data_IF_182074212075
#
_entry.id   IF_182074212075
#
_cell.length_a   1.000
_cell.length_b   1.000
_cell.length_c   1.000
_cell.angle_alpha   90.00
_cell.angle_beta   90.00
_cell.angle_gamma   90.00
#
_symmetry.space_group_name_H-M   'P 1'
#
loop_
_entity.id
_entity.type
_entity.pdbx_description
1 polymer ?
#
# COMPACT_ATOMS: atom_id res chain seq x y z
N UNK A 1 -12.04 56.27 -0.34
CA UNK A 1 -12.07 54.81 0.00
C UNK A 1 -11.16 54.47 0.63
N UNK A 2 -10.62 54.14 1.83
CA UNK A 2 -9.38 53.35 2.45
C UNK A 2 -9.25 52.41 2.67
N UNK A 3 -8.10 51.73 2.03
CA UNK A 3 -8.10 50.00 2.42
C UNK A 3 -7.57 49.91 3.43
N UNK A 4 -7.88 49.12 4.32
CA UNK A 4 -7.61 48.60 5.85
C UNK A 4 -6.63 47.37 5.41
N UNK A 5 -5.51 47.70 5.91
CA UNK A 5 -4.28 46.62 6.04
C UNK A 5 -3.95 46.45 7.26
N UNK A 6 -4.57 45.70 8.05
CA UNK A 6 -4.07 45.56 8.74
C UNK A 6 -2.86 44.29 9.00
N UNK A 7 -1.61 44.19 8.49
CA UNK A 7 -0.64 43.95 8.96
C UNK A 7 -0.92 42.81 10.05
N UNK A 8 -0.30 41.55 9.10
CA UNK A 8 0.47 40.02 10.05
C UNK A 8 0.96 40.45 11.62
N UNK A 9 1.94 41.64 11.30
CA UNK A 9 2.30 41.76 12.64
C UNK A 9 1.58 42.36 14.32
N UNK A 10 0.57 42.77 13.61
CA UNK A 10 -0.61 43.32 14.64
C UNK A 10 -1.41 41.90 15.20
N UNK A 11 -1.84 40.95 14.29
CA UNK A 11 -2.19 39.52 14.83
C UNK A 11 -1.31 38.93 15.44
N UNK A 12 0.18 39.19 15.18
CA UNK A 12 1.07 37.84 15.95
C UNK A 12 1.13 39.23 17.26
N UNK A 13 1.33 40.06 17.58
CA UNK A 13 1.29 40.62 19.04
C UNK A 13 0.05 40.32 19.48
N UNK A 14 -1.23 40.43 18.82
CA UNK A 14 -2.34 40.18 20.14
C UNK A 14 -2.31 38.16 20.62
N UNK A 15 -1.52 37.27 19.86
CA UNK A 15 -1.36 36.36 20.45
C UNK A 15 -0.39 35.86 21.24
N UNK A 16 0.64 36.60 21.20
CA UNK A 16 1.63 36.83 22.31
C UNK A 16 0.90 37.57 24.01
N UNK A 17 0.37 38.45 23.89
CA UNK A 17 -0.35 39.18 24.77
C UNK A 17 -1.54 38.28 25.42
N UNK A 18 -1.87 37.05 24.51
CA UNK A 18 -3.12 36.49 25.52
C UNK A 18 -2.21 35.16 25.69
N UNK A 19 -1.06 34.79 25.69
CA UNK A 19 -0.40 33.69 26.24
C UNK A 19 0.27 33.74 26.83
N UNK A 20 0.51 35.44 27.65
CA UNK A 20 1.87 35.81 28.97
C UNK A 20 0.15 36.22 30.17
N UNK A 21 -0.68 36.04 30.37
CA UNK A 21 -1.75 36.46 31.31
C UNK A 21 -2.55 35.55 31.94
N UNK A 22 -2.30 34.32 32.01
CA UNK A 22 -2.56 32.83 32.12
C UNK A 22 -2.75 32.78 33.68
N UNK A 23 -3.00 33.40 34.34
CA UNK A 23 -3.03 33.09 35.68
C UNK A 23 -3.93 31.65 36.61
N UNK A 24 -2.59 30.61 36.66
CA UNK A 24 -3.52 29.21 37.01
C UNK A 24 -4.40 29.42 38.33
N UNK A 25 -4.68 30.26 39.07
CA UNK A 25 -5.21 30.39 40.49
C UNK A 25 -6.97 30.25 40.37
N UNK A 26 -7.68 31.01 39.16
CA UNK A 26 -8.85 31.09 39.05
C UNK A 26 -9.89 29.81 38.46
N UNK A 27 -9.03 28.48 37.90
CA UNK A 27 -10.01 27.76 37.73
C UNK A 27 -9.99 26.03 38.53
N UNK A 28 -9.46 26.37 39.89
CA UNK A 28 -9.50 25.37 41.32
C UNK A 28 -10.77 25.85 41.77
N UNK A 29 -11.26 27.19 41.90
CA UNK A 29 -12.30 27.60 42.55
C UNK A 29 -13.94 27.45 42.24
N UNK A 30 -14.13 27.39 40.81
CA UNK A 30 -15.40 27.54 40.23
C UNK A 30 -16.07 25.90 40.40
N UNK A 31 -15.25 24.85 40.45
CA UNK A 31 -15.68 23.03 40.54
C UNK A 31 -16.34 22.91 42.12
N UNK A 32 -16.00 23.62 43.41
CA UNK A 32 -16.40 23.65 44.87
C UNK A 32 -17.78 24.03 45.26
N UNK A 33 -18.33 24.69 44.29
CA UNK A 33 -19.03 25.61 45.08
C UNK A 33 -21.00 25.56 44.47
N UNK A 34 -21.13 23.87 43.74
CA UNK A 34 -22.64 23.14 43.77
C UNK A 34 -23.01 21.75 43.88
N UNK A 35 -23.07 21.69 45.55
CA UNK A 35 -23.81 20.32 45.81
C UNK A 35 -24.01 20.95 47.53
N UNK A 36 -25.48 21.12 47.41
CA UNK A 36 -26.32 20.97 49.10
C UNK A 36 -26.32 20.21 49.50
N UNK A 37 -25.97 19.64 51.24
CA UNK A 37 -25.90 18.92 52.48
C UNK A 37 -26.10 17.33 52.35
N UNK A 38 -26.15 16.34 53.53
CA UNK A 38 -26.40 16.26 53.97
C UNK A 38 -25.36 15.86 55.48
N UNK A 39 -25.70 16.13 56.74
CA UNK A 39 -24.82 15.95 57.84
C UNK A 39 -24.71 14.54 58.63
N UNK A 40 -23.78 14.60 59.19
CA UNK A 40 -23.35 13.49 60.49
C UNK A 40 -22.26 14.06 60.70
N UNK A 41 -22.07 13.57 62.50
CA UNK A 41 -20.98 14.04 63.05
C UNK A 41 -19.58 13.66 63.34
N UNK A 42 -18.90 14.38 64.02
CA UNK A 42 -17.46 14.42 64.15
C UNK A 42 -16.83 13.35 64.55
N UNK A 43 -15.58 12.36 64.42
CA UNK A 43 -14.73 11.64 64.97
C UNK A 43 -13.27 11.91 64.54
N UNK A 44 -12.47 12.33 65.38
CA UNK A 44 -10.87 12.07 65.45
C UNK A 44 -9.63 11.54 64.78
N UNK A 45 -8.90 13.33 64.41
CA UNK A 45 -7.67 12.98 64.04
C UNK A 45 -6.82 11.42 64.78
N UNK A 46 -5.97 11.28 64.39
CA UNK A 46 -4.60 11.49 64.94
C UNK A 46 -3.19 11.87 63.53
N UNK A 47 -2.52 12.53 64.18
CA UNK A 47 -1.22 13.14 63.84
C UNK A 47 -0.24 12.15 62.66
N UNK A 48 0.11 13.47 62.49
CA UNK A 48 1.42 13.20 61.41
C UNK A 48 2.54 12.48 61.55
N UNK A 49 2.98 11.79 60.99
CA UNK A 49 4.97 11.17 61.04
C UNK A 49 5.40 11.40 59.50
N UNK A 50 6.09 12.36 59.70
CA UNK A 50 7.08 12.94 58.30
C UNK A 50 7.69 12.03 58.25
N UNK A 51 8.50 11.75 57.52
CA UNK A 51 10.19 11.28 57.26
C UNK A 51 10.64 9.81 57.03
N UNK A 52 10.35 9.51 55.71
CA UNK A 52 11.93 8.85 55.62
C UNK A 52 11.81 8.52 54.05
N UNK A 53 12.81 9.12 52.86
CA UNK A 53 13.20 9.11 51.45
C UNK A 53 14.20 7.93 52.12
N UNK A 54 14.04 6.67 51.93
CA UNK A 54 15.50 5.40 51.09
C UNK A 54 14.62 4.90 50.25
N UNK A 55 15.27 4.52 48.96
CA UNK A 55 14.86 3.58 48.08
C UNK A 55 14.99 1.98 48.35
N UNK A 56 13.08 1.42 48.47
CA UNK A 56 13.38 0.04 48.56
C UNK A 56 12.57 -0.50 46.94
N UNK A 57 13.14 -1.13 46.26
CA UNK A 57 12.60 -1.94 45.26
C UNK A 57 10.78 -1.89 45.35
N UNK A 58 9.86 -1.48 45.02
CA UNK A 58 8.47 -1.84 45.44
C UNK A 58 8.31 -3.09 44.65
N UNK A 59 8.21 -4.33 45.45
CA UNK A 59 7.97 -5.44 45.65
C UNK A 59 6.60 -5.95 45.13
N UNK A 60 6.05 -5.56 43.62
CA UNK A 60 4.78 -5.56 43.61
C UNK A 60 4.25 -7.19 44.63
N UNK A 61 3.04 -6.57 45.28
CA UNK A 61 2.07 -7.85 45.65
C UNK A 61 1.34 -8.35 44.78
N UNK A 62 1.37 -10.08 45.46
CA UNK A 62 0.99 -11.01 44.03
C UNK A 62 -0.45 -10.49 43.35
N UNK A 63 -1.79 -10.02 44.06
CA UNK A 63 -2.93 -9.27 43.68
C UNK A 63 -2.23 -8.45 42.73
N UNK A 64 -1.31 -7.70 42.91
CA UNK A 64 -0.89 -6.27 41.78
C UNK A 64 -0.42 -6.94 40.32
N UNK A 65 0.39 -8.39 41.32
CA UNK A 65 0.85 -8.70 39.99
C UNK A 65 -0.34 -9.54 38.62
N UNK A 66 -0.91 -10.55 39.71
CA UNK A 66 -2.55 -11.24 38.90
C UNK A 66 -3.26 -10.04 38.39
N UNK A 67 -3.74 -8.96 38.55
CA UNK A 67 -4.32 -8.14 38.33
C UNK A 67 -3.68 -7.45 37.20
N UNK A 68 -2.21 -7.12 37.19
CA UNK A 68 -1.56 -6.78 35.92
C UNK A 68 -1.61 -7.99 35.02
N UNK A 69 -1.62 -9.32 34.97
CA UNK A 69 -1.36 -10.44 34.19
C UNK A 69 -2.84 -10.74 33.84
N UNK A 70 -3.98 -9.79 34.52
CA UNK A 70 -5.39 -10.05 34.38
C UNK A 70 -5.77 -11.38 34.50
N UNK A 71 -5.60 -12.00 35.85
CA UNK A 71 -6.22 -13.25 36.93
C UNK A 71 -6.75 -12.81 37.52
N UNK A 72 -8.27 -11.83 37.38
CA UNK A 72 -9.18 -11.62 38.39
C UNK A 72 -9.82 -12.62 38.27
N UNK A 73 -9.95 -13.50 39.80
CA UNK A 73 -10.94 -14.64 39.60
C UNK A 73 -12.37 -13.91 40.21
N UNK A 74 -12.90 -12.97 39.37
CA UNK A 74 -14.19 -12.91 38.93
C UNK A 74 -15.48 -12.94 38.25
N UNK A 75 -15.92 -13.98 38.27
CA UNK A 75 -16.94 -14.35 37.03
C UNK A 75 -17.94 -13.49 37.56
N UNK A 76 -18.55 -12.23 37.05
CA UNK A 76 -19.46 -12.01 37.12
C UNK A 76 -19.15 -10.47 36.67
N UNK A 77 -19.38 -10.09 35.19
CA UNK A 77 -19.91 -8.74 34.98
C UNK A 77 -18.87 -8.37 33.63
N UNK A 78 -19.59 -8.66 32.41
CA UNK A 78 -18.43 -7.92 31.44
C UNK A 78 -18.58 -6.69 31.22
N UNK A 79 -17.65 -6.25 31.58
CA UNK A 79 -16.96 -5.01 31.39
C UNK A 79 -15.34 -5.05 31.58
N UNK A 80 -14.37 -4.62 30.85
CA UNK A 80 -13.24 -4.67 30.65
C UNK A 80 -12.45 -5.10 31.10
N UNK A 81 -11.87 -5.98 29.96
CA UNK A 81 -10.12 -7.09 29.39
C UNK A 81 -9.26 -5.52 29.49
N UNK A 82 -8.98 -4.97 30.17
CA UNK A 82 -8.06 -4.19 30.51
C UNK A 82 -6.83 -4.42 31.14
N UNK A 83 -6.04 -4.97 30.54
CA UNK A 83 -4.73 -5.76 31.23
C UNK A 83 -3.38 -6.01 29.91
N UNK A 84 -2.32 -6.51 30.35
CA UNK A 84 -1.27 -6.53 29.68
C UNK A 84 -2.42 -7.38 28.24
N UNK A 85 -2.62 -8.59 28.64
CA UNK A 85 -3.53 -9.27 27.47
C UNK A 85 -4.35 -8.06 26.65
N UNK A 86 -4.78 -7.10 26.73
CA UNK A 86 -5.64 -6.31 25.91
C UNK A 86 -4.51 -5.32 24.87
N UNK A 87 -3.48 -5.21 25.89
CA UNK A 87 -2.31 -4.45 25.54
C UNK A 87 -0.93 -5.31 24.46
N UNK A 88 -0.88 -6.72 24.57
CA UNK A 88 -0.61 -7.85 23.73
C UNK A 88 -1.15 -8.08 22.44
N UNK A 89 -2.51 -7.95 22.90
CA UNK A 89 -3.54 -8.49 21.77
C UNK A 89 -3.28 -7.12 21.01
N UNK A 90 -3.70 -5.79 21.33
CA UNK A 90 -3.48 -4.33 20.51
C UNK A 90 -2.22 -4.19 20.00
N UNK A 91 -1.51 -4.80 20.15
CA UNK A 91 0.18 -4.53 19.89
C UNK A 91 0.32 -5.48 18.69
N UNK A 92 0.12 -6.96 19.16
CA UNK A 92 -0.57 -7.99 18.16
C UNK A 92 -1.16 -7.68 16.96
N UNK A 93 -1.79 -6.36 17.00
CA UNK A 93 -3.10 -6.13 15.64
C UNK A 93 -2.08 -4.73 15.29
N UNK A 94 -1.58 -4.39 15.77
CA UNK A 94 -0.87 -3.22 15.42
C UNK A 94 -0.04 -3.47 13.85
N UNK A 95 -0.56 -4.12 12.92
CA UNK A 95 -0.14 -4.17 11.60
C UNK A 95 0.49 -2.92 10.67
N UNK A 96 1.71 -3.17 10.27
CA UNK A 96 2.00 -2.29 9.24
C UNK A 96 0.91 -1.63 8.15
N UNK A 97 0.87 -0.20 8.25
CA UNK A 97 -0.38 0.46 7.33
C UNK A 97 0.43 0.34 6.20
N UNK A 98 -0.26 0.08 5.17
CA UNK A 98 0.25 -0.36 3.45
C UNK A 98 -0.83 0.83 2.43
N UNK A 99 0.14 2.27 2.73
CA UNK A 99 -0.48 3.09 1.98
C UNK A 99 -1.17 2.92 0.45
N UNK A 100 -0.46 2.23 -0.35
CA UNK A 100 -0.47 1.63 -1.67
C UNK A 100 -1.58 0.51 -1.33
N UNK A 101 -2.10 0.50 -0.91
CA UNK A 101 -3.63 -0.44 -0.62
C UNK A 101 -5.00 0.33 -0.94
N UNK A 102 -4.55 1.58 -0.11
CA UNK A 102 -5.92 2.51 -0.30
C UNK A 102 -5.96 2.46 -1.84
N UNK A 103 -4.92 3.12 -2.66
CA UNK A 103 -4.70 3.53 -3.61
C UNK A 103 -5.09 2.42 -5.22
N UNK A 104 -5.21 1.05 -4.70
CA UNK A 104 -5.33 -0.16 -5.02
C UNK A 104 -6.64 -0.05 -5.24
N UNK A 105 -7.55 -0.19 -3.96
CA UNK A 105 -8.64 -0.31 -3.39
C UNK A 105 -9.71 1.09 -4.32
N UNK A 106 -9.19 1.90 -4.23
CA UNK A 106 -9.50 3.47 -4.84
C UNK A 106 -10.35 3.28 -6.48
N UNK A 107 -8.92 2.52 -6.79
CA UNK A 107 -9.17 2.24 -8.44
C UNK A 107 -10.04 1.12 -8.38
N UNK A 108 -9.82 -0.28 -7.87
CA UNK A 108 -11.31 -1.35 -7.20
C UNK A 108 -12.03 -1.15 -7.68
N UNK A 109 -12.91 0.17 -6.51
CA UNK A 109 -14.14 0.96 -6.72
C UNK A 109 -14.87 1.17 -7.99
N UNK A 110 -13.78 2.00 -8.80
CA UNK A 110 -14.01 2.93 -10.05
C UNK A 110 -14.39 1.68 -11.14
N UNK A 111 -13.34 0.81 -10.96
CA UNK A 111 -13.90 -0.77 -11.91
C UNK A 111 -15.00 -1.11 -11.03
N UNK A 112 -15.61 -1.54 -10.70
CA UNK A 112 -16.32 -2.34 -9.98
C UNK A 112 -17.43 -1.80 -10.17
N UNK A 113 -17.81 -0.01 -9.89
CA UNK A 113 -18.99 0.51 -10.26
C UNK A 113 -19.28 0.35 -11.81
N UNK A 114 -18.30 0.50 -12.91
CA UNK A 114 -18.29 -0.23 -14.17
C UNK A 114 -18.81 -1.26 -14.31
N UNK A 115 -18.10 -1.94 -14.24
CA UNK A 115 -18.71 -3.36 -14.51
C UNK A 115 -19.96 -4.39 -14.38
N UNK A 116 -20.09 -3.86 -12.41
CA UNK A 116 -21.70 -4.36 -12.35
C UNK A 116 -22.26 -3.47 -12.79
N UNK A 117 -22.62 -2.29 -13.25
CA UNK A 117 -23.60 -1.53 -13.88
C UNK A 117 -23.40 -2.40 -15.05
N UNK A 118 -22.39 -2.62 -16.34
CA UNK A 118 -22.39 -3.57 -17.24
C UNK A 118 -22.74 -4.68 -17.30
N UNK A 119 -23.17 -5.43 -15.86
CA UNK A 119 -23.17 -6.71 -15.32
C UNK A 119 -25.10 -6.93 -14.92
N UNK A 120 -25.68 -5.78 -14.67
CA UNK A 120 -26.82 -5.83 -13.89
C UNK A 120 -27.49 -5.11 -14.68
N UNK A 121 -26.99 -4.46 -15.50
CA UNK A 121 -27.83 -3.01 -16.42
C UNK A 121 -28.67 -2.59 -15.47
N UNK A 122 -28.15 -2.07 -14.67
CA UNK A 122 -28.60 -0.98 -13.56
C UNK A 122 -28.04 0.08 -12.93
N UNK A 123 -28.24 1.17 -12.33
CA UNK A 123 -27.64 2.05 -11.72
C UNK A 123 -26.98 1.15 -10.36
N UNK A 124 -25.52 0.77 -10.35
CA UNK A 124 -25.06 0.92 -9.30
C UNK A 124 -23.95 1.85 -9.03
N UNK A 125 -23.65 1.85 -7.70
CA UNK A 125 -22.74 2.60 -7.15
C UNK A 125 -21.45 1.88 -5.98
N UNK A 126 -20.43 1.57 -6.38
CA UNK A 126 -19.72 0.72 -5.14
C UNK A 126 -19.27 2.02 -4.87
N UNK A 127 -18.61 1.65 -3.44
CA UNK A 127 -18.20 2.81 -2.31
C UNK A 127 -17.25 2.06 -1.57
N UNK A 128 -16.09 2.49 -1.26
CA UNK A 128 -14.77 2.20 0.39
C UNK A 128 -15.65 2.61 1.51
N UNK A 129 -15.92 1.75 2.25
CA UNK A 129 -16.42 1.81 3.59
C UNK A 129 -15.55 2.00 4.59
N UNK A 130 -14.45 0.66 4.33
CA UNK A 130 -13.25 0.84 5.50
C UNK A 130 -12.15 -0.13 5.50
N UNK A 131 -11.00 -0.31 5.32
CA UNK A 131 -9.87 -1.30 5.22
C UNK A 131 -8.94 -1.06 6.57
N UNK A 132 -9.11 -2.47 6.92
CA UNK A 132 -9.08 -2.80 8.71
C UNK A 132 -7.91 -4.13 8.50
N UNK A 133 -7.01 -4.15 9.83
CA UNK A 133 -6.38 -5.31 9.98
C UNK A 133 -6.99 -5.79 11.00
N UNK A 134 -7.10 -7.30 11.10
CA UNK A 134 -7.46 -7.98 11.89
C UNK A 134 -7.25 -9.77 12.23
N UNK A 135 -7.27 -10.40 12.86
CA UNK A 135 -6.91 -12.09 12.82
C UNK A 135 -8.21 -12.63 11.85
N UNK A 136 -7.42 -13.61 11.09
CA UNK A 136 -8.25 -14.37 10.77
C UNK A 136 -9.86 -14.88 11.44
N UNK A 137 -8.93 -15.34 12.40
CA UNK A 137 -10.23 -16.13 13.28
C UNK A 137 -11.20 -15.14 13.77
N UNK A 138 -11.05 -14.03 14.13
CA UNK A 138 -11.90 -13.06 14.99
C UNK A 138 -12.78 -12.47 13.21
N UNK A 139 -12.33 -12.37 11.78
CA UNK A 139 -13.20 -12.43 10.70
C UNK A 139 -14.03 -13.66 10.31
N UNK A 140 -13.60 -14.42 10.82
CA UNK A 140 -14.61 -15.90 10.36
C UNK A 140 -16.03 -15.52 11.14
N UNK A 141 -15.43 -15.53 12.27
CA UNK A 141 -16.57 -15.44 13.68
C UNK A 141 -17.26 -14.06 13.36
N UNK A 142 -16.80 -13.28 12.95
CA UNK A 142 -17.70 -11.92 12.60
C UNK A 142 -19.01 -11.76 11.58
N UNK A 143 -18.49 -12.99 10.58
CA UNK A 143 -19.22 -12.65 9.54
C UNK A 143 -20.79 -13.14 9.27
N UNK A 144 -21.75 -12.41 9.41
CA UNK A 144 -23.13 -12.34 9.59
C UNK A 144 -24.17 -13.52 9.03
N UNK A 145 -24.39 -14.57 8.83
CA UNK A 145 -25.05 -15.84 8.42
C UNK A 145 -26.42 -15.49 7.92
N UNK A 146 -26.86 -16.02 6.47
CA UNK A 146 -26.37 -16.72 5.65
C UNK A 146 -25.23 -15.62 5.03
N UNK A 147 -24.61 -15.96 4.11
CA UNK A 147 -23.39 -15.21 3.63
C UNK A 147 -22.77 -16.24 2.36
N UNK A 148 -22.48 -16.09 1.07
CA UNK A 148 -21.48 -16.73 0.02
C UNK A 148 -20.08 -16.17 0.45
N UNK A 149 -18.99 -17.37 0.86
CA UNK A 149 -17.87 -17.33 0.71
C UNK A 149 -16.89 -17.67 -0.21
N UNK A 150 -16.35 -17.37 -1.09
CA UNK A 150 -15.28 -17.29 -2.26
C UNK A 150 -14.37 -17.55 -1.67
N UNK A 151 -13.43 -18.26 -1.94
CA UNK A 151 -12.32 -18.73 -1.49
C UNK A 151 -11.60 -18.54 -3.03
N UNK A 152 -10.40 -17.60 -3.06
CA UNK A 152 -10.53 -17.53 -4.83
C UNK A 152 -8.63 -17.72 -4.34
N UNK A 153 -7.53 -18.08 -5.18
CA UNK A 153 -6.15 -18.01 -5.38
C UNK A 153 -5.46 -16.80 -6.41
N UNK A 154 -4.41 -16.03 -5.86
CA UNK A 154 -3.70 -15.24 -6.28
C UNK A 154 -2.31 -16.62 -6.73
N UNK A 155 -2.68 -16.41 -8.33
CA UNK A 155 -1.65 -17.15 -8.57
C UNK A 155 0.15 -17.00 -8.55
N UNK A 156 0.29 -16.03 -8.87
CA UNK A 156 1.66 -14.82 -8.65
C UNK A 156 2.05 -15.09 -7.43
N UNK A 157 1.05 -14.79 -6.76
CA UNK A 157 1.50 -14.75 -5.00
C UNK A 157 1.41 -16.38 -4.39
N UNK A 158 0.68 -17.24 -4.73
CA UNK A 158 1.03 -18.80 -4.61
C UNK A 158 0.65 -18.94 -3.17
N UNK A 159 -0.72 -17.92 -3.28
CA UNK A 159 -1.57 -18.02 -1.24
C UNK A 159 -2.86 -17.68 -2.19
N UNK A 160 -4.01 -17.98 -1.12
CA UNK A 160 -5.16 -18.09 -0.93
C UNK A 160 -5.79 -16.19 -0.56
N UNK A 161 -6.86 -15.66 -0.86
CA UNK A 161 -7.85 -15.04 -0.05
C UNK A 161 -9.34 -15.07 -0.09
N UNK A 162 -10.26 -14.60 0.62
CA UNK A 162 -11.90 -14.61 0.86
C UNK A 162 -12.62 -13.58 0.15
N UNK A 163 -13.18 -13.79 -0.38
CA UNK A 163 -14.57 -12.75 -1.02
C UNK A 163 -15.76 -13.07 0.00
N UNK A 164 -16.38 -12.22 0.92
CA UNK A 164 -17.85 -12.67 1.29
C UNK A 164 -18.46 -11.87 0.79
N UNK A 165 -19.79 -12.12 0.41
CA UNK A 165 -20.85 -12.11 -0.09
C UNK A 165 -22.26 -11.91 0.91
N UNK A 166 -22.62 -10.70 1.28
CA UNK A 166 -23.64 -10.70 2.41
C UNK A 166 -24.86 -11.17 1.22
N UNK A 167 -26.01 -11.45 2.06
CA UNK A 167 -27.40 -11.62 1.73
C UNK A 167 -28.22 -11.15 1.17
N UNK A 168 -27.93 -9.60 1.55
CA UNK A 168 -29.07 -8.45 0.93
C UNK A 168 -27.78 -8.27 -0.52
N UNK A 169 -26.98 -7.99 -0.79
CA UNK A 169 -26.45 -7.88 -1.68
C UNK A 169 -26.78 -9.17 -2.98
N UNK A 170 -26.65 -10.51 -2.27
CA UNK A 170 -26.78 -11.96 -3.09
C UNK A 170 -28.43 -12.04 -3.85
N UNK A 171 -29.04 -11.22 -2.71
CA UNK A 171 -30.76 -11.46 -3.38
C UNK A 171 -31.32 -9.79 -4.16
N UNK A 172 -30.25 -8.77 -3.54
CA UNK A 172 -30.58 -7.71 -4.68
C UNK A 172 -29.98 -7.85 -6.01
N UNK A 173 -29.06 -8.77 -6.62
CA UNK A 173 -28.32 -9.06 -7.86
C UNK A 173 -29.19 -10.25 -8.43
N UNK A 174 -29.49 -11.30 -7.65
CA UNK A 174 -30.36 -11.98 -7.84
C UNK A 174 -31.83 -11.40 -8.70
N UNK A 175 -32.32 -10.51 -7.71
CA UNK A 175 -33.85 -9.89 -8.16
C UNK A 175 -33.31 -9.09 -9.30
N UNK A 176 -32.52 -8.24 -9.73
CA UNK A 176 -32.18 -7.43 -10.56
C UNK A 176 -32.13 -7.94 -11.46
N UNK A 177 -31.08 -9.50 -11.70
CA UNK A 177 -30.66 -9.88 -12.97
C UNK A 177 -31.72 -11.03 -13.63
N UNK A 178 -33.38 -11.34 -12.73
CA UNK A 178 -34.23 -12.52 -13.15
C UNK A 178 -35.39 -11.10 -13.76
N UNK A 179 -35.22 -9.91 -13.54
CA UNK A 179 -35.85 -8.87 -14.23
C UNK A 179 -36.96 -8.64 -12.98
N UNK A 180 -36.55 -8.13 -11.88
CA UNK A 180 -37.14 -7.78 -10.67
C UNK A 180 -37.54 -6.22 -10.89
N UNK A 181 -38.55 -5.91 -10.59
CA UNK A 181 -39.05 -4.24 -11.32
C UNK A 181 -38.25 -3.97 -9.54
N UNK A 182 -38.20 -2.47 -9.70
CA UNK A 182 -37.75 -1.51 -8.61
C UNK A 182 -39.77 -1.54 -8.25
N UNK A 183 -39.08 -1.74 -6.26
CA UNK A 183 -40.15 -2.13 -5.50
C UNK A 183 -39.97 -1.75 -4.01
N UNK A 184 -41.14 -1.06 -3.85
CA UNK A 184 -40.68 -0.30 -2.48
C UNK A 184 -40.80 -1.64 -1.28
N UNK A 185 -40.66 -2.54 -1.40
CA UNK A 185 -41.30 -3.60 -0.67
C UNK A 185 -39.35 -4.08 0.02
N UNK A 186 -39.31 -3.81 1.36
CA UNK A 186 -37.74 -3.45 1.45
C UNK A 186 -37.82 -5.37 0.95
N UNK A 187 -36.69 -6.25 0.98
CA UNK A 187 -36.26 -7.56 0.56
C UNK A 187 -35.88 -8.17 1.91
N UNK A 188 -36.78 -9.20 1.82
CA UNK A 188 -36.68 -10.28 3.14
C UNK A 188 -35.69 -11.49 3.04
N UNK A 189 -34.61 -11.39 4.14
CA UNK A 189 -33.80 -12.28 3.41
C UNK A 189 -34.52 -12.86 4.39
N UNK A 190 -34.62 -14.00 3.88
CA UNK A 190 -35.13 -15.46 4.14
C UNK A 190 -33.76 -16.26 4.64
N UNK A 191 -33.48 -16.62 5.72
CA UNK A 191 -32.19 -17.70 6.75
C UNK A 191 -32.42 -19.17 5.62
N UNK A 192 -32.99 -19.51 4.32
CA UNK A 192 -33.03 -20.50 4.36
C UNK A 192 -31.59 -20.74 3.25
N UNK A 193 -30.63 -22.15 2.75
CA UNK A 193 -29.66 -22.18 1.81
C UNK A 193 -30.10 -22.13 0.61
N UNK A 194 -28.98 -21.43 0.32
CA UNK A 194 -28.96 -20.69 -1.38
C UNK A 194 -28.98 -21.58 -2.46
N UNK A 195 -30.43 -21.70 -3.76
CA UNK A 195 -30.70 -22.33 -4.13
C UNK A 195 -29.17 -22.47 -6.15
N UNK A 196 -29.22 -23.50 -6.54
CA UNK A 196 -27.99 -23.11 -7.57
C UNK A 196 -28.33 -22.23 -8.81
N UNK A 197 -29.74 -22.00 -8.35
CA UNK A 197 -30.04 -20.51 -9.54
C UNK A 197 -29.13 -19.39 -8.90
N UNK A 198 -29.20 -19.09 -7.81
CA UNK A 198 -28.66 -17.90 -6.98
C UNK A 198 -26.94 -18.33 -6.62
N UNK A 199 -26.41 -19.42 -6.57
CA UNK A 199 -25.34 -19.78 -7.06
C UNK A 199 -24.64 -19.82 -7.56
N UNK A 200 -25.04 -19.39 -8.65
CA UNK A 200 -24.54 -19.43 -9.92
C UNK A 200 -24.19 -18.04 -10.40
N UNK A 201 -25.20 -17.43 -10.44
CA UNK A 201 -25.17 -16.21 -10.08
C UNK A 201 -24.22 -14.92 -10.06
N UNK A 202 -24.22 -15.28 -8.45
CA UNK A 202 -23.55 -15.07 -7.48
C UNK A 202 -21.47 -15.79 -7.57
N UNK A 203 -21.74 -16.67 -8.70
CA UNK A 203 -20.40 -17.19 -9.04
C UNK A 203 -19.99 -16.27 -10.52
N UNK A 204 -20.78 -15.68 -10.93
CA UNK A 204 -20.40 -14.78 -11.91
C UNK A 204 -19.69 -13.57 -11.21
N UNK A 205 -20.55 -12.90 -11.02
CA UNK A 205 -20.73 -11.56 -9.90
C UNK A 205 -19.32 -11.68 -9.16
N UNK A 206 -18.76 -13.01 -8.43
CA UNK A 206 -17.65 -13.08 -7.74
C UNK A 206 -16.42 -12.91 -8.58
N UNK A 207 -16.63 -13.91 -9.97
CA UNK A 207 -15.42 -13.42 -11.22
C UNK A 207 -15.22 -12.04 -11.85
N UNK A 208 -16.64 -11.53 -12.33
CA UNK A 208 -16.29 -9.93 -12.29
C UNK A 208 -15.17 -9.26 -11.19
N UNK A 209 -15.85 -9.06 -10.27
CA UNK A 209 -15.07 -8.76 -9.21
C UNK A 209 -13.69 -9.19 -8.85
N UNK A 210 -13.38 -10.51 -9.10
CA UNK A 210 -12.32 -10.71 -9.17
C UNK A 210 -11.23 -10.38 -10.30
N UNK A 211 -12.24 -10.42 -11.60
CA UNK A 211 -11.13 -9.10 -12.91
C UNK A 211 -10.98 -8.09 -12.50
N UNK A 212 -11.77 -7.69 -11.93
CA UNK A 212 -11.99 -6.08 -11.52
C UNK A 212 -10.33 -6.07 -11.04
N UNK A 213 -10.63 -6.65 -9.58
CA UNK A 213 -9.24 -6.46 -8.86
C UNK A 213 -8.04 -7.10 -9.31
N UNK A 214 -8.00 -8.42 -10.43
CA UNK A 214 -7.14 -7.96 -11.25
C UNK A 214 -6.17 -6.69 -12.26
N UNK A 215 -7.08 -6.17 -12.16
CA UNK A 215 -6.99 -4.74 -13.27
C UNK A 215 -6.39 -3.79 -12.46
N UNK A 216 -6.96 -3.73 -10.70
CA UNK A 216 -6.59 -2.93 -9.88
C UNK A 216 -5.09 -3.10 -9.29
N UNK A 217 -4.89 -4.33 -9.44
CA UNK A 217 -3.37 -4.63 -9.25
C UNK A 217 -2.59 -4.44 -9.67
N UNK A 218 -3.07 -4.43 -11.40
CA UNK A 218 -1.74 -4.53 -12.58
C UNK A 218 -0.74 -3.47 -12.23
N UNK A 219 -1.08 -2.29 -12.15
CA UNK A 219 -0.32 -0.96 -12.13
C UNK A 219 1.48 -1.17 -10.91
N UNK A 220 0.26 -2.55 -9.88
CA UNK A 220 1.62 -2.70 -8.58
C UNK A 220 2.33 -3.82 -9.07
N UNK A 221 1.74 -5.19 -9.15
CA UNK A 221 1.91 -6.12 -9.68
C UNK A 221 0.98 -6.55 -10.70
N UNK A 222 1.22 -7.37 -11.73
CA UNK A 222 0.61 -8.43 -12.10
C UNK A 222 0.17 -9.91 -11.65
N UNK A 223 -1.52 -9.97 -11.11
CA UNK A 223 -1.74 -10.84 -10.04
C UNK A 223 -2.54 -11.13 -10.53
N UNK A 224 -3.22 -12.49 -10.94
CA UNK A 224 -4.19 -12.98 -11.43
C UNK A 224 -4.89 -13.88 -10.04
N UNK A 225 -5.99 -13.48 -10.28
CA UNK A 225 -7.13 -13.83 -9.01
C UNK A 225 -8.00 -14.76 -9.67
N UNK A 226 -8.01 -16.18 -9.21
CA UNK A 226 -8.62 -17.31 -9.46
C UNK A 226 -9.66 -17.35 -8.70
N UNK A 227 -10.85 -17.97 -9.20
CA UNK A 227 -11.99 -19.17 -8.20
C UNK A 227 -11.64 -19.82 -7.83
N UNK A 228 -11.29 -20.83 -6.95
CA UNK A 228 -10.96 -21.70 -6.29
C UNK A 228 -12.59 -22.36 -6.00
N UNK A 229 -12.99 -22.16 -5.24
CA UNK A 229 -14.18 -22.71 -4.62
C UNK A 229 -15.48 -21.70 -4.15
N UNK A 230 -16.71 -22.39 -3.49
CA UNK A 230 -17.53 -21.18 -3.19
C UNK A 230 -17.97 -22.24 -2.01
N UNK A 231 -18.03 -21.61 -0.94
CA UNK A 231 -18.48 -21.98 0.70
C UNK A 231 -19.80 -21.03 0.98
N UNK A 232 -20.54 -22.00 1.56
CA UNK A 232 -21.67 -21.26 2.82
C UNK A 232 -21.54 -21.38 4.28
N UNK A 233 -20.54 -21.78 4.66
CA UNK A 233 -20.20 -22.05 5.68
C UNK A 233 -18.65 -21.75 6.13
N UNK A 234 -18.73 -20.29 6.89
CA UNK A 234 -17.27 -20.15 7.39
C UNK A 234 -15.94 -21.04 7.74
N UNK A 235 -16.33 -22.23 8.57
CA UNK A 235 -15.27 -23.25 8.51
C UNK A 235 -14.58 -23.95 7.30
N UNK A 236 -15.35 -24.30 6.32
CA UNK A 236 -14.50 -24.69 5.41
C UNK A 236 -13.62 -23.64 4.29
N UNK A 237 -14.26 -22.41 4.60
CA UNK A 237 -13.54 -21.37 3.84
C UNK A 237 -12.10 -21.12 4.71
N UNK A 238 -11.72 -21.66 5.21
CA UNK A 238 -10.41 -21.70 6.25
C UNK A 238 -9.49 -21.58 5.45
N UNK A 239 -8.45 -20.68 5.31
CA UNK A 239 -7.09 -20.69 4.04
C UNK A 239 -6.01 -20.48 4.82
N UNK A 240 -6.28 -19.81 6.07
CA UNK A 240 -5.29 -19.27 6.99
C UNK A 240 -5.50 -20.14 8.24
N UNK A 241 -4.89 -19.78 9.40
CA UNK A 241 -4.52 -19.93 10.89
C UNK A 241 -5.40 -18.87 11.49
N UNK A 242 -6.36 -19.26 12.52
CA UNK A 242 -7.16 -18.46 13.05
C UNK A 242 -5.91 -17.09 13.63
N UNK A 243 -5.07 -17.29 14.21
CA UNK A 243 -3.90 -16.34 14.58
C UNK A 243 -3.70 -15.20 13.52
N UNK A 244 -3.47 -15.83 12.08
CA UNK A 244 -3.10 -14.57 11.18
C UNK A 244 -3.79 -13.49 11.46
N UNK A 245 -2.53 -12.77 10.81
CA UNK A 245 -3.38 -11.41 10.10
C UNK A 245 -3.84 -11.14 9.16
N UNK A 246 -4.82 -10.69 8.66
CA UNK A 246 -5.19 -10.08 7.21
C UNK A 246 -5.95 -8.98 7.62
N UNK A 247 -5.81 -8.66 6.06
CA UNK A 247 -6.50 -6.99 6.04
C UNK A 247 -8.03 -7.68 5.23
N UNK A 248 -8.73 -6.41 6.06
CA UNK A 248 -10.15 -6.91 5.73
C UNK A 248 -10.49 -5.17 5.10
N UNK A 249 -11.31 -5.37 3.97
CA UNK A 249 -11.59 -4.86 2.62
C UNK A 249 -13.42 -4.58 2.51
N UNK A 250 -13.61 -3.69 3.49
CA UNK A 250 -15.50 -3.57 3.55
C UNK A 250 -15.85 -2.84 2.40
N UNK A 251 -16.64 -2.78 1.39
CA UNK A 251 -17.21 -2.54 0.11
C UNK A 251 -18.55 -2.35 0.04
N UNK A 252 -19.08 -1.40 0.18
CA UNK A 252 -20.56 -1.13 0.03
C UNK A 252 -21.11 -1.22 -1.56
N UNK A 253 -21.67 -1.78 -1.85
CA UNK A 253 -22.49 -1.67 -3.21
C UNK A 253 -24.62 -1.69 -3.57
N UNK A 254 -24.50 -0.62 -4.05
CA UNK A 254 -25.99 0.37 -3.73
C UNK A 254 -26.76 0.33 -5.10
N UNK A 255 -27.44 -0.28 -5.43
CA UNK A 255 -28.43 0.02 -6.67
C UNK A 255 -29.85 0.31 -6.04
N UNK A 256 -29.64 2.18 -6.28
CA UNK A 256 -31.41 2.54 -6.04
C UNK A 256 -31.58 2.31 -4.56
N UNK A 257 -32.50 1.67 -4.20
CA UNK A 257 -33.39 1.24 -2.98
C UNK A 257 -32.83 -0.47 -2.97
N UNK A 258 -31.85 -0.59 -3.60
CA UNK A 258 -31.16 -2.17 -2.77
C UNK A 258 -29.89 -2.02 -2.88
N UNK A 259 -29.36 -2.77 -2.44
CA UNK A 259 -27.71 -3.42 -1.85
C UNK A 259 -27.51 -4.11 -1.31
N UNK A 260 -25.85 -4.16 -0.78
CA UNK A 260 -25.56 -4.49 0.04
C UNK A 260 -23.94 -4.62 0.38
N UNK A 261 -23.04 -5.55 0.99
CA UNK A 261 -21.50 -5.62 1.54
C UNK A 261 -21.23 -6.76 0.74
N UNK A 262 -19.93 -6.30 0.14
CA UNK A 262 -18.83 -6.78 0.03
C UNK A 262 -17.43 -7.12 0.42
N UNK A 263 -17.06 -7.83 1.23
CA UNK A 263 -15.59 -7.79 2.20
C UNK A 263 -15.06 -8.69 1.08
N UNK A 264 -13.90 -8.40 1.14
CA UNK A 264 -12.60 -8.58 0.91
C UNK A 264 -11.81 -8.76 1.73
N UNK A 265 -10.97 -10.27 1.88
CA UNK A 265 -10.21 -10.75 2.99
C UNK A 265 -8.49 -11.15 2.67
N UNK A 266 -7.58 -10.29 2.79
CA UNK A 266 -6.63 -10.94 2.04
C UNK A 266 -5.33 -11.01 3.28
N UNK A 267 -4.83 -12.44 3.64
CA UNK A 267 -4.23 -12.72 4.54
C UNK A 267 -2.90 -12.00 4.19
N UNK A 268 -2.05 -11.41 5.42
CA UNK A 268 -0.87 -10.89 5.03
C UNK A 268 0.36 -11.68 4.36
N UNK A 269 0.46 -13.16 4.86
CA UNK A 269 1.38 -13.98 3.86
C UNK A 269 1.00 -13.97 2.56
N UNK A 270 -0.06 -13.38 1.95
CA UNK A 270 -0.49 -13.27 0.47
C UNK A 270 0.14 -12.06 0.44
N UNK A 271 0.17 -11.16 0.84
CA UNK A 271 0.47 -9.35 0.28
C UNK A 271 2.25 -9.53 0.74
N UNK A 272 2.79 -10.63 1.28
CA UNK A 272 4.48 -10.60 1.69
C UNK A 272 5.27 -10.22 0.34
N UNK A 273 4.94 -10.89 -0.58
CA UNK A 273 5.92 -10.63 -1.73
C UNK A 273 5.69 -9.50 -2.52
N UNK A 274 4.46 -8.53 -2.22
CA UNK A 274 4.80 -7.19 -2.70
C UNK A 274 4.48 -6.15 -1.79
N UNK A 275 4.68 -6.83 -0.67
CA UNK A 275 4.96 -5.48 0.64
C UNK A 275 5.92 -4.47 0.46
N UNK A 276 6.95 -4.55 -0.10
CA UNK A 276 7.73 -3.35 -0.34
C UNK A 276 7.38 -2.34 -1.52
N UNK A 277 6.12 -2.87 -2.05
CA UNK A 277 5.58 -2.09 -3.00
C UNK A 277 4.74 -1.57 -2.54
N UNK A 278 3.88 -1.92 -1.59
CA UNK A 278 2.93 -1.66 -0.83
C UNK A 278 2.93 -0.35 0.31
N UNK A 279 4.08 -0.61 0.78
CA UNK A 279 4.69 0.39 1.92
C UNK A 279 4.95 1.64 1.32
N UNK A 280 5.22 1.78 0.04
CA UNK A 280 5.73 3.23 -0.93
C UNK A 280 4.46 4.16 -0.42
N UNK A 281 5.09 5.32 0.39
CA UNK A 281 3.90 6.29 0.02
C UNK A 281 3.56 6.82 -1.34
N UNK A 282 2.55 6.67 -1.50
CA UNK A 282 2.69 7.69 -3.17
C UNK A 282 2.82 9.11 -2.91
N UNK A 283 4.09 9.33 -3.22
CA UNK A 283 4.58 10.39 -4.09
C UNK A 283 4.34 11.20 -5.41
N UNK A 284 2.87 10.93 -5.54
CA UNK A 284 2.22 12.17 -6.35
C UNK A 284 2.30 11.75 -8.09
N UNK A 285 3.45 11.15 -8.23
CA UNK A 285 3.56 10.91 -9.72
C UNK A 285 4.32 9.45 -9.91
N UNK A 286 4.41 8.64 -9.23
CA UNK A 286 5.07 7.10 -9.14
C UNK A 286 3.77 5.96 -9.62
N UNK A 287 2.32 6.65 -9.51
CA UNK A 287 1.63 5.54 -10.03
C UNK A 287 1.37 5.72 -11.15
N UNK A 288 1.78 5.48 -12.09
CA UNK A 288 1.75 5.06 -13.11
C UNK A 288 2.98 5.42 -13.96
N UNK A 289 3.51 4.32 -14.17
CA UNK A 289 5.18 4.09 -14.89
C UNK A 289 3.83 4.69 -16.40
N UNK A 290 3.96 6.04 -16.65
CA UNK A 290 3.73 6.50 -18.03
C UNK A 290 4.72 5.82 -19.12
N UNK A 291 3.87 4.61 -18.96
CA UNK A 291 4.30 3.66 -20.54
C UNK A 291 4.80 4.41 -21.53
N UNK A 292 3.63 4.89 -22.01
CA UNK A 292 4.02 6.59 -23.13
C UNK A 292 4.96 7.11 -22.87
N UNK A 293 5.81 7.57 -21.37
CA UNK A 293 6.68 8.29 -21.54
C UNK A 293 7.73 7.90 -21.64
N UNK A 294 7.59 6.54 -20.76
CA UNK A 294 8.93 5.79 -20.52
C UNK A 294 9.16 5.03 -21.72
N UNK A 295 7.95 4.97 -22.92
CA UNK A 295 8.79 4.30 -23.95
C UNK A 295 8.80 5.40 -25.03
N UNK A 296 8.81 7.10 -25.02
CA UNK A 296 8.95 8.24 -25.42
C UNK A 296 10.26 8.34 -25.33
N UNK A 297 10.88 8.34 -23.80
CA UNK A 297 12.00 8.39 -23.75
C UNK A 297 13.09 7.48 -23.98
N UNK A 298 12.94 5.90 -24.08
CA UNK A 298 13.85 5.91 -24.75
C UNK A 298 14.13 5.02 -26.42
N UNK A 299 12.88 5.80 -26.73
CA UNK A 299 13.19 6.38 -28.22
C UNK A 299 13.91 6.97 -28.55
N UNK A 300 13.55 8.41 -27.82
CA UNK A 300 14.48 9.66 -27.81
C UNK A 300 16.42 9.33 -27.26
N UNK A 301 16.01 8.37 -26.41
CA UNK A 301 17.63 7.92 -25.86
C UNK A 301 18.34 7.13 -27.51
N UNK A 302 17.66 6.37 -27.66
CA UNK A 302 17.83 5.15 -28.76
C UNK A 302 18.31 6.23 -30.00
N UNK A 303 17.84 7.68 -30.18
CA UNK A 303 17.96 8.20 -31.08
C UNK A 303 18.94 9.22 -30.88
N UNK A 304 19.37 9.15 -29.95
CA UNK A 304 20.05 10.45 -29.44
C UNK A 304 21.98 10.41 -30.21
N UNK A 305 21.95 11.31 -30.94
CA UNK A 305 23.35 11.24 -31.17
C UNK A 305 24.70 11.08 -30.35
N UNK A 306 25.43 10.28 -30.12
CA UNK A 306 26.40 10.18 -29.47
C UNK A 306 28.26 9.71 -30.99
N UNK A 307 29.42 10.58 -29.76
CA UNK A 307 30.57 10.59 -30.52
C UNK A 307 31.35 9.56 -30.27
N UNK A 308 31.74 8.97 -31.89
CA UNK A 308 32.11 7.67 -31.66
C UNK A 308 33.71 8.22 -32.68
N UNK A 309 35.03 7.83 -31.16
CA UNK A 309 36.18 8.13 -32.23
C UNK A 309 37.02 6.35 -32.77
N UNK A 310 37.37 6.46 -33.78
CA UNK A 310 38.27 5.39 -34.31
C UNK A 310 39.56 5.67 -34.05
N UNK A 311 40.25 4.72 -33.05
CA UNK A 311 41.65 4.84 -32.25
C UNK A 311 42.79 3.75 -33.52
N UNK A 312 43.23 4.13 -34.59
CA UNK A 312 43.71 3.45 -35.46
C UNK A 312 45.67 2.90 -34.38
N UNK A 313 46.32 4.08 -33.87
CA UNK A 313 47.37 3.17 -32.71
C UNK A 313 47.44 4.00 -31.57
N UNK A 314 47.70 3.68 -31.00
CA UNK A 314 48.23 4.25 -29.58
C UNK A 314 49.83 3.78 -29.02
N UNK A 315 50.62 4.92 -28.80
CA UNK A 315 52.06 4.74 -28.11
C UNK A 315 52.58 6.12 -27.71
N UNK A 316 53.42 5.54 -26.68
CA UNK A 316 53.91 6.31 -25.55
C UNK A 316 55.27 7.25 -25.73
N UNK A 317 55.43 8.63 -25.62
CA UNK A 317 56.07 8.75 -25.44
C UNK A 317 57.12 9.92 -24.59
N UNK A 318 58.57 9.83 -24.35
CA UNK A 318 58.84 11.27 -23.63
C UNK A 318 58.04 12.49 -23.54
N UNK A 319 57.49 13.34 -22.47
CA UNK A 319 57.06 14.38 -22.44
C UNK A 319 57.66 15.27 -23.09
N UNK A 320 58.99 15.33 -23.03
CA UNK A 320 59.97 16.24 -23.41
C UNK A 320 60.13 16.58 -25.00
N UNK A 321 60.26 15.06 -25.37
CA UNK A 321 59.82 14.85 -27.27
C UNK A 321 58.15 15.73 -27.71
N UNK A 322 57.56 15.86 -26.84
CA UNK A 322 55.87 16.13 -27.20
C UNK A 322 56.15 17.35 -26.87
N UNK A 323 56.93 18.20 -26.23
CA UNK A 323 57.05 19.65 -25.49
C UNK A 323 57.60 20.00 -26.70
N UNK A 324 58.71 19.42 -27.65
CA UNK A 324 59.31 20.39 -28.55
C UNK A 324 59.23 19.69 -29.92
N UNK A 325 57.98 19.58 -30.58
CA UNK A 325 56.83 19.25 -31.85
C UNK A 325 57.10 20.65 -32.29
N UNK A 326 57.37 20.60 -33.61
CA UNK A 326 57.57 21.64 -34.45
C UNK A 326 56.76 21.42 -36.11
N UNK A 327 56.29 22.34 -36.16
CA UNK A 327 55.87 22.03 -37.87
C UNK A 327 56.87 21.44 -38.43
N UNK A 328 56.28 20.23 -39.54
CA UNK A 328 56.98 19.44 -40.18
C UNK A 328 57.68 17.99 -39.26
N UNK A 329 57.36 18.02 -38.47
CA UNK A 329 57.95 16.69 -37.83
C UNK A 329 56.91 15.82 -37.91
N UNK A 330 57.96 14.50 -38.45
CA UNK A 330 56.63 12.79 -38.51
C UNK A 330 56.89 12.41 -37.55
N UNK A 331 55.34 11.81 -36.78
CA UNK A 331 55.47 10.65 -36.00
C UNK A 331 54.75 9.78 -36.65
N UNK A 332 56.09 8.76 -36.76
CA UNK A 332 55.56 7.45 -37.25
C UNK A 332 54.80 6.22 -36.07
N UNK A 333 53.20 5.75 -36.82
CA UNK A 333 52.70 4.86 -35.98
C UNK A 333 53.37 3.55 -36.84
N UNK A 334 53.07 2.64 -35.56
CA UNK A 334 53.09 1.21 -36.02
C UNK A 334 51.63 0.33 -36.78
N UNK A 335 51.02 1.52 -37.20
CA UNK A 335 49.76 1.04 -38.10
C UNK A 335 50.24 0.81 -39.52
N UNK A 336 49.58 -0.65 -39.96
CA UNK A 336 49.93 -0.94 -41.74
C UNK A 336 48.10 -0.62 -41.97
N UNK A 337 48.02 -0.97 -43.20
CA UNK A 337 47.04 -0.90 -43.97
C UNK A 337 45.73 -1.90 -43.45
N UNK A 338 46.32 -3.28 -42.60
CA UNK A 338 45.71 -4.05 -42.39
C UNK A 338 45.51 -3.97 -41.06
N UNK A 339 46.12 -2.86 -40.12
CA UNK A 339 45.71 -3.09 -38.61
C UNK A 339 44.30 -2.73 -38.29
N UNK A 340 44.47 -3.53 -37.06
CA UNK A 340 42.69 -3.36 -36.68
C UNK A 340 42.33 -1.91 -35.79
N UNK A 341 41.57 -0.86 -36.49
CA UNK A 341 41.41 0.26 -35.16
C UNK A 341 40.21 -0.58 -34.85
N UNK A 342 40.32 0.69 -33.12
CA UNK A 342 39.47 0.38 -32.02
C UNK A 342 38.29 1.62 -31.85
N UNK A 343 37.07 0.94 -32.47
CA UNK A 343 35.80 1.83 -32.04
C UNK A 343 35.81 2.07 -30.16
N UNK A 344 36.30 3.49 -30.13
CA UNK A 344 35.73 4.00 -28.72
C UNK A 344 34.64 4.71 -28.78
N UNK A 345 34.02 4.37 -27.87
CA UNK A 345 32.89 5.69 -27.23
C UNK A 345 33.33 6.09 -25.61
N UNK A 346 34.21 7.35 -26.08
CA UNK A 346 34.49 7.98 -24.19
C UNK A 346 36.01 7.14 -24.10
N UNK A 347 35.53 6.49 -23.21
CA UNK A 347 36.95 5.70 -22.90
C UNK A 347 36.48 4.46 -22.46
N UNK A 348 35.43 4.15 -23.43
CA UNK A 348 35.05 2.64 -23.38
C UNK A 348 35.16 1.75 -24.79
N UNK A 349 35.82 0.96 -25.03
CA UNK A 349 36.42 -0.21 -26.43
C UNK A 349 35.10 -0.67 -26.82
N UNK A 350 34.21 -0.45 -27.64
CA UNK A 350 32.85 -0.66 -28.13
C UNK A 350 33.81 -2.40 -28.81
N UNK A 351 34.34 -2.42 -29.94
CA UNK A 351 34.40 -3.36 -30.93
C UNK A 351 36.01 -2.74 -31.73
N UNK A 352 36.66 -3.72 -32.70
CA UNK A 352 37.31 -3.72 -33.34
C UNK A 352 36.94 -3.28 -35.07
N UNK A 353 37.53 -3.22 -36.09
CA UNK A 353 37.59 -3.02 -37.90
C UNK A 353 38.43 -2.29 -38.19
N UNK A 354 38.76 -2.97 -39.37
CA UNK A 354 39.19 -2.32 -40.33
C UNK A 354 39.38 -0.94 -41.28
N UNK A 355 40.32 0.09 -40.76
CA UNK A 355 39.74 0.98 -41.12
C UNK A 355 40.05 1.19 -42.80
N UNK A 356 39.36 1.96 -43.92
CA UNK A 356 39.00 2.00 -45.05
C UNK A 356 38.84 3.25 -45.92
N UNK A 357 38.27 3.03 -47.34
CA UNK A 357 37.77 4.26 -47.94
C UNK A 357 36.29 3.69 -49.04
N UNK A 358 35.50 4.69 -48.62
CA UNK A 358 34.19 4.60 -49.22
C UNK A 358 34.00 5.67 -49.90
N UNK A 359 34.22 5.72 -51.35
CA UNK A 359 34.31 7.34 -52.00
C UNK A 359 35.31 8.13 -51.39
N UNK A 360 34.57 9.24 -51.65
CA UNK A 360 35.95 10.16 -50.94
C UNK A 360 35.60 10.56 -48.95
N UNK A 361 35.43 9.39 -48.49
CA UNK A 361 34.80 9.28 -46.74
C UNK A 361 35.89 8.35 -46.10
N UNK A 362 36.13 8.66 -45.17
CA UNK A 362 36.94 7.38 -44.28
C UNK A 362 35.95 6.60 -43.42
N UNK A 363 36.00 5.25 -43.43
CA UNK A 363 35.47 4.46 -43.31
C UNK A 363 35.69 3.43 -42.70
N UNK A 364 35.28 2.49 -41.61
CA UNK A 364 35.40 1.32 -41.06
C UNK A 364 34.62 0.66 -41.18
N UNK A 365 35.00 -0.70 -41.39
CA UNK A 365 34.39 -2.28 -41.51
C UNK A 365 34.36 -2.82 -40.05
N UNK A 366 33.82 -3.02 -39.57
CA UNK A 366 33.23 -3.21 -38.44
C UNK A 366 33.24 -5.12 -38.15
N UNK A 367 34.44 -5.84 -37.39
CA UNK A 367 34.66 -7.09 -37.71
C UNK A 367 34.17 -8.20 -37.02
N UNK A 368 33.65 -7.47 -35.10
CA UNK A 368 33.49 -8.52 -34.47
C UNK A 368 31.91 -7.30 -33.61
N UNK A 369 31.06 -8.00 -33.21
CA UNK A 369 30.00 -7.64 -32.63
C UNK A 369 30.33 -6.85 -31.31
N UNK A 370 29.83 -6.21 -31.11
CA UNK A 370 30.09 -4.80 -29.84
C UNK A 370 29.78 -6.42 -28.20
N UNK A 371 30.80 -6.11 -27.84
CA UNK A 371 30.55 -7.03 -26.59
C UNK A 371 29.82 -7.16 -25.77
N UNK A 372 29.15 -7.94 -24.97
CA UNK A 372 27.87 -7.95 -23.90
C UNK A 372 28.49 -7.45 -22.54
N UNK A 373 29.99 -7.58 -22.15
CA UNK A 373 30.63 -6.84 -21.33
C UNK A 373 30.60 -4.80 -21.94
N UNK A 374 30.98 -4.62 -22.91
CA UNK A 374 31.09 -3.23 -23.43
C UNK A 374 29.87 -2.66 -23.10
N UNK A 375 28.46 -3.47 -23.64
CA UNK A 375 27.54 -2.99 -23.30
C UNK A 375 26.54 -2.66 -22.24
N UNK A 376 27.00 -3.51 -20.98
CA UNK A 376 27.16 -3.25 -19.74
C UNK A 376 27.69 -2.44 -18.74
N UNK A 377 28.96 -1.74 -19.56
CA UNK A 377 29.61 -0.57 -19.26
C UNK A 377 29.10 0.54 -19.27
N UNK A 378 28.27 0.45 -20.78
CA UNK A 378 27.64 1.89 -21.47
C UNK A 378 25.91 2.06 -20.65
N UNK A 379 25.71 1.21 -20.09
CA UNK A 379 24.38 1.39 -19.19
C UNK A 379 25.04 1.30 -17.66
N UNK A 380 26.17 1.48 -17.24
CA UNK A 380 26.76 0.94 -15.67
C UNK A 380 27.51 2.55 -15.25
N UNK A 381 27.76 3.29 -16.31
CA UNK A 381 28.68 4.23 -16.87
C UNK A 381 27.40 6.06 -16.53
N UNK A 382 26.59 6.05 -14.99
CA UNK A 382 25.81 6.92 -14.86
C UNK A 382 26.17 7.50 -13.81
#
# INVERSE_FOLDING_TARGET
>A
MASDTSTDEDLAASWEASVAGGDQSAADDAWNAELPGSGGPPAEAPQSIAQQAVGSERILNQDEIDSLLGFSMDEESGAKKNGIRALINSALVSYERLPMLEVVFDRLVRLMTTSLRNFTSDNVEVSLDAIQSMRFGDYLNSIPLPAILAVFKAKQLDNYGLLTVDSNLIYSIVDVLLGGRRGTVAMRVEGRPYTTIERVLVTRLVEVILLDARRAFDPLAAVDFELDRIETNPRFAAIAQPANAAILVKLRIDMEDRGGRCELLLPYATLEPIRKMLLQNFMGEKFGRDNIWEGHLATELWSAPTTLRVVLDEFKQPLGKMMNLQIGDTIVMNATPDSKAHLMCGDIHLTTGQVGRIGQKVAMRVEAPITQAAKRQLLETR
#
